data_IF_568623360939
#
_entry.id   IF_568623360939
#
_cell.length_a   1.000
_cell.length_b   1.000
_cell.length_c   1.000
_cell.angle_alpha   90.00
_cell.angle_beta   90.00
_cell.angle_gamma   90.00
#
_symmetry.space_group_name_H-M   'P 1'
#
loop_
_entity.id
_entity.type
_entity.pdbx_description
1 polymer ?
#
# COMPACT_ATOMS: atom_id res chain seq x y z
N UNK A 1 8.44 -51.60 32.23
CA UNK A 1 9.42 -50.09 32.26
C UNK A 1 9.52 -50.03 30.54
N UNK A 2 8.42 -50.25 29.85
CA UNK A 2 9.10 -50.31 28.18
C UNK A 2 7.83 -49.55 27.45
N UNK A 3 6.25 -49.63 28.05
CA UNK A 3 5.39 -48.50 27.11
C UNK A 3 4.81 -47.30 27.20
N UNK A 4 5.52 -46.95 28.88
CA UNK A 4 5.32 -45.80 28.93
C UNK A 4 6.52 -44.74 28.23
N UNK A 5 7.91 -44.68 27.84
CA UNK A 5 8.84 -44.86 26.50
C UNK A 5 8.60 -44.19 25.54
N UNK A 6 7.55 -45.44 24.90
CA UNK A 6 7.34 -45.34 23.65
C UNK A 6 5.94 -44.40 23.40
N UNK A 7 4.84 -44.45 24.07
CA UNK A 7 3.87 -42.85 24.04
C UNK A 7 4.60 -41.67 24.14
N UNK A 8 5.80 -41.38 25.07
CA UNK A 8 6.22 -40.00 25.08
C UNK A 8 6.98 -39.70 23.85
N UNK A 9 7.84 -41.23 22.89
CA UNK A 9 8.02 -40.56 21.38
C UNK A 9 7.59 -40.79 20.79
N UNK A 10 6.08 -41.14 20.87
CA UNK A 10 4.60 -40.96 19.43
C UNK A 10 4.02 -39.71 20.18
N UNK A 11 4.07 -38.93 21.45
CA UNK A 11 3.58 -37.88 21.01
C UNK A 11 4.92 -36.90 21.39
N UNK A 12 5.29 -36.77 21.01
CA UNK A 12 6.89 -35.63 21.05
C UNK A 12 7.23 -35.88 19.38
N UNK A 13 6.70 -36.89 18.25
CA UNK A 13 6.75 -37.08 17.15
C UNK A 13 5.92 -36.40 16.63
N UNK A 14 4.42 -36.48 17.10
CA UNK A 14 3.13 -35.35 16.75
C UNK A 14 3.31 -33.74 16.77
N UNK A 15 4.24 -33.61 18.24
CA UNK A 15 4.51 -32.17 18.29
C UNK A 15 5.41 -31.44 17.75
N UNK A 16 6.61 -32.44 16.89
CA UNK A 16 6.70 -31.52 16.33
C UNK A 16 6.84 -31.78 14.59
N UNK A 17 5.43 -32.28 14.09
CA UNK A 17 5.14 -32.09 12.85
C UNK A 17 4.23 -30.77 12.69
N UNK A 18 3.61 -30.62 13.97
CA UNK A 18 2.97 -29.24 12.88
C UNK A 18 3.41 -28.16 13.50
N UNK A 19 4.99 -27.54 13.46
CA UNK A 19 5.42 -25.89 13.73
C UNK A 19 5.94 -26.73 12.34
N UNK A 20 5.98 -26.92 11.00
CA UNK A 20 5.90 -25.76 9.55
C UNK A 20 4.41 -25.52 9.12
N UNK A 21 4.27 -24.49 9.69
CA UNK A 21 3.21 -23.09 8.79
C UNK A 21 4.91 -22.13 7.87
N UNK A 22 5.08 -23.68 7.30
CA UNK A 22 5.69 -22.77 5.99
C UNK A 22 4.75 -22.06 5.73
N UNK A 23 4.25 -20.67 5.70
CA UNK A 23 3.53 -19.71 4.91
C UNK A 23 3.79 -19.90 3.47
N UNK A 24 3.02 -20.70 2.43
CA UNK A 24 3.73 -21.31 1.32
C UNK A 24 3.21 -19.69 0.89
N UNK A 25 3.62 -18.90 0.25
CA UNK A 25 3.42 -18.27 -0.60
C UNK A 25 2.37 -18.45 -1.55
N UNK A 26 1.12 -18.05 -1.96
CA UNK A 26 -0.18 -18.53 -2.45
C UNK A 26 -0.05 -19.09 -3.79
N UNK A 27 1.49 -17.99 -4.77
CA UNK A 27 1.51 -17.71 -6.03
C UNK A 27 2.71 -18.45 -6.20
N UNK A 28 3.44 -19.47 -5.54
CA UNK A 28 4.48 -20.28 -5.49
C UNK A 28 4.34 -21.06 -6.79
N UNK A 29 2.80 -21.50 -7.35
CA UNK A 29 2.47 -22.59 -9.27
C UNK A 29 2.51 -20.80 -9.28
N UNK A 30 3.83 -20.65 -10.43
CA UNK A 30 3.72 -20.14 -11.70
C UNK A 30 2.62 -20.49 -12.84
N UNK A 31 2.15 -21.35 -13.18
CA UNK A 31 0.63 -22.11 -13.75
C UNK A 31 -0.30 -21.24 -13.10
N UNK A 32 -0.34 -20.34 -12.13
CA UNK A 32 -1.37 -19.64 -11.64
C UNK A 32 -1.32 -17.86 -12.09
N UNK A 33 -0.13 -18.21 -12.94
CA UNK A 33 0.19 -16.36 -12.71
C UNK A 33 -0.65 -15.82 -13.81
N UNK A 34 -1.51 -14.65 -13.77
CA UNK A 34 -2.32 -14.68 -14.38
C UNK A 34 -1.87 -12.79 -15.56
N UNK A 35 -2.18 -13.08 -16.56
CA UNK A 35 -1.85 -12.03 -17.32
C UNK A 35 -2.97 -11.05 -18.19
N UNK A 36 -4.29 -11.87 -18.15
CA UNK A 36 -5.43 -11.10 -18.22
C UNK A 36 -6.26 -11.53 -17.95
N UNK A 37 -7.50 -11.05 -17.33
CA UNK A 37 -8.96 -11.56 -17.00
C UNK A 37 -10.09 -11.73 -17.66
N UNK A 38 -10.61 -12.41 -17.41
CA UNK A 38 -11.82 -13.02 -18.75
C UNK A 38 -13.39 -13.45 -17.63
N UNK A 39 -12.99 -13.68 -15.91
CA UNK A 39 -13.98 -14.20 -15.37
C UNK A 39 -14.67 -13.45 -14.56
N UNK A 40 -15.77 -13.11 -14.40
CA UNK A 40 -16.53 -12.75 -12.65
C UNK A 40 -16.61 -13.28 -11.81
N UNK A 41 -15.42 -14.37 -11.13
CA UNK A 41 -15.45 -14.90 -10.01
C UNK A 41 -14.37 -14.31 -9.16
N UNK A 42 -15.00 -14.01 -8.02
CA UNK A 42 -14.19 -14.03 -6.71
C UNK A 42 -12.69 -14.79 -6.83
N UNK A 43 -11.66 -14.46 -6.30
CA UNK A 43 -10.96 -15.30 -6.31
C UNK A 43 -9.28 -14.80 -5.91
N UNK A 44 -8.31 -15.65 -5.42
CA UNK A 44 -6.87 -14.69 -5.90
C UNK A 44 -6.80 -15.42 -6.65
N UNK A 45 -5.65 -13.81 -6.96
CA UNK A 45 -5.17 -13.29 -8.12
C UNK A 45 -3.66 -13.19 -8.30
N UNK A 46 -2.83 -14.00 -8.77
CA UNK A 46 -1.36 -14.24 -8.56
C UNK A 46 -0.83 -13.22 -9.87
N UNK A 47 -0.13 -11.91 -10.00
CA UNK A 47 0.59 -11.46 -11.02
C UNK A 47 1.96 -10.97 -11.07
N UNK A 48 2.59 -10.57 -11.93
CA UNK A 48 3.86 -10.49 -12.02
C UNK A 48 3.93 -8.36 -11.59
N UNK A 49 5.17 -8.15 -10.98
CA UNK A 49 5.41 -7.02 -10.36
C UNK A 49 6.94 -6.51 -10.74
N UNK A 50 7.20 -5.58 -10.66
CA UNK A 50 8.86 -5.16 -10.35
C UNK A 50 9.29 -5.15 -8.83
N UNK A 51 9.97 -5.66 -8.06
CA UNK A 51 10.49 -5.37 -6.42
C UNK A 51 11.35 -4.46 -7.00
N UNK A 52 10.90 -2.97 -7.13
CA UNK A 52 11.81 -2.16 -6.70
C UNK A 52 11.44 -0.96 -5.77
N UNK A 53 12.74 -0.60 -4.53
CA UNK A 53 12.66 0.71 -3.86
C UNK A 53 11.99 2.02 -4.10
N UNK A 54 12.73 2.33 -5.43
CA UNK A 54 12.62 3.48 -6.18
C UNK A 54 11.92 3.32 -7.65
N UNK A 55 11.36 4.39 -8.17
CA UNK A 55 11.39 4.03 -9.52
C UNK A 55 12.30 3.93 -10.70
N UNK A 56 13.72 3.67 -10.17
CA UNK A 56 15.12 2.85 -10.71
C UNK A 56 14.94 1.72 -11.16
N UNK A 57 13.79 0.98 -12.19
CA UNK A 57 13.90 -0.37 -12.33
C UNK A 57 14.76 -1.10 -13.11
N UNK A 58 15.80 -0.44 -13.71
CA UNK A 58 17.00 -1.23 -14.20
C UNK A 58 17.63 -2.41 -13.34
N UNK A 59 18.09 -3.10 -13.65
CA UNK A 59 18.17 -4.75 -13.32
C UNK A 59 17.48 -4.93 -11.93
N UNK A 60 16.33 -4.37 -11.84
CA UNK A 60 15.40 -4.76 -10.43
C UNK A 60 14.73 -6.14 -10.65
N UNK A 61 14.62 -7.36 -10.01
CA UNK A 61 14.26 -8.50 -10.08
C UNK A 61 12.43 -8.35 -10.37
N UNK A 62 11.94 -8.83 -10.95
CA UNK A 62 10.58 -9.50 -11.43
C UNK A 62 10.28 -10.23 -9.95
N UNK A 63 8.86 -10.27 -9.60
CA UNK A 63 8.37 -11.26 -8.42
C UNK A 63 6.97 -11.28 -8.72
N UNK A 64 6.22 -12.46 -8.19
CA UNK A 64 5.16 -12.57 -8.43
C UNK A 64 4.21 -12.22 -7.23
N UNK A 65 3.26 -11.47 -7.01
CA UNK A 65 2.35 -11.07 -5.89
C UNK A 65 0.92 -11.63 -5.94
N UNK A 66 -0.10 -10.91 -5.44
CA UNK A 66 -1.55 -11.44 -5.18
C UNK A 66 -2.32 -10.92 -4.52
N UNK A 67 -3.19 -10.37 -4.92
CA UNK A 67 -4.54 -9.94 -4.10
C UNK A 67 -5.69 -10.97 -4.12
N UNK A 68 -6.51 -10.22 -3.76
CA UNK A 68 -8.01 -10.97 -3.47
C UNK A 68 -8.89 -10.05 -4.21
N UNK A 69 -9.44 -10.98 -5.62
CA UNK A 69 -10.58 -9.82 -6.50
C UNK A 69 -11.81 -10.53 -6.12
N UNK A 70 -12.97 -9.54 -6.24
CA UNK A 70 -14.30 -9.73 -5.80
C UNK A 70 -14.81 -8.99 -6.63
N UNK A 71 -16.25 -9.58 -7.40
CA UNK A 71 -17.33 -8.86 -7.53
C UNK A 71 -18.45 -8.35 -7.00
N UNK A 72 -19.17 -7.73 -7.21
CA UNK A 72 -20.34 -7.51 -6.61
C UNK A 72 -21.27 -8.83 -6.71
N UNK A 73 -22.43 -8.89 -6.37
CA UNK A 73 -22.99 -9.71 -6.40
C UNK A 73 -24.37 -9.92 -7.51
N UNK A 74 -24.92 -8.43 -7.37
CA UNK A 74 -25.40 -7.79 -8.63
C UNK A 74 -24.56 -7.49 -9.98
N UNK A 75 -24.92 -8.66 -10.47
CA UNK A 75 -24.18 -8.80 -12.02
C UNK A 75 -24.61 -7.54 -13.18
N UNK A 76 -23.51 -6.73 -13.75
CA UNK A 76 -23.61 -5.89 -14.31
C UNK A 76 -23.07 -6.08 -15.75
N UNK A 77 -23.44 -5.25 -17.22
CA UNK A 77 -22.81 -4.97 -18.08
C UNK A 77 -20.91 -4.63 -18.35
N UNK A 78 -21.38 -3.61 -17.40
CA UNK A 78 -19.77 -3.25 -17.11
C UNK A 78 -19.84 -2.19 -15.73
N UNK A 79 -18.63 -2.69 -14.73
CA UNK A 79 -17.92 -2.18 -13.48
C UNK A 79 -16.79 -1.12 -14.35
N UNK A 80 -17.05 -0.71 -12.65
CA UNK A 80 -16.37 0.20 -12.02
C UNK A 80 -15.49 -0.19 -11.24
N UNK A 81 -14.26 -0.84 -11.27
CA UNK A 81 -13.19 -1.25 -10.08
C UNK A 81 -12.35 -0.31 -8.98
N UNK A 82 -12.32 -1.03 -7.83
CA UNK A 82 -11.21 -0.60 -6.77
C UNK A 82 -9.99 -1.22 -6.83
N UNK A 83 -8.83 -1.13 -6.38
CA UNK A 83 -7.76 -1.46 -6.14
C UNK A 83 -7.35 -0.79 -4.75
N UNK A 84 -7.18 -1.97 -3.61
CA UNK A 84 -7.05 -1.39 -2.42
C UNK A 84 -5.42 -1.99 -1.97
N UNK A 85 -4.76 -0.58 -1.52
CA UNK A 85 -3.73 -0.80 -0.16
C UNK A 85 -3.23 -0.74 0.90
N UNK A 86 -3.01 -1.79 1.76
CA UNK A 86 -3.07 -1.87 3.19
C UNK A 86 -2.08 -0.93 3.60
N UNK A 87 -1.75 -0.68 5.14
CA UNK A 87 -0.49 0.17 5.83
C UNK A 87 0.23 -0.96 6.14
N UNK A 88 1.44 -0.20 6.81
CA UNK A 88 2.51 -1.04 7.41
C UNK A 88 2.08 -2.58 8.40
N UNK A 89 0.92 -2.26 8.80
CA UNK A 89 0.18 -3.36 9.51
C UNK A 89 0.04 -4.79 8.29
N UNK A 90 -0.05 -4.65 7.19
CA UNK A 90 -0.60 -5.75 6.56
C UNK A 90 -2.07 -6.15 6.02
N UNK A 91 -2.16 -6.72 5.47
CA UNK A 91 -3.85 -7.21 5.08
C UNK A 91 -4.31 -7.81 6.37
N UNK A 92 -5.04 -6.77 6.79
CA UNK A 92 -6.21 -7.15 7.78
C UNK A 92 -7.64 -7.06 7.95
N UNK A 93 -8.54 -8.36 8.72
CA UNK A 93 -9.99 -8.11 8.39
C UNK A 93 -10.83 -7.08 8.34
N UNK A 94 -10.11 -5.85 8.57
CA UNK A 94 -11.12 -4.55 9.25
C UNK A 94 -11.44 -4.07 7.51
N UNK A 95 -10.15 -4.24 6.71
CA UNK A 95 -10.27 -4.35 5.19
C UNK A 95 -11.58 -4.53 4.73
N UNK A 96 -11.63 -5.53 5.15
CA UNK A 96 -12.61 -6.68 4.19
C UNK A 96 -14.29 -5.79 4.56
N UNK A 97 -14.65 -4.79 5.18
CA UNK A 97 -15.79 -3.97 5.42
C UNK A 97 -16.08 -2.86 4.37
N UNK A 98 -14.46 -2.55 3.64
CA UNK A 98 -14.59 -1.82 3.05
C UNK A 98 -14.60 -2.76 1.14
N UNK A 99 -14.33 -3.59 1.38
CA UNK A 99 -14.48 -4.82 0.14
C UNK A 99 -16.23 -4.95 -0.04
N UNK A 100 -16.77 -5.53 1.46
CA UNK A 100 -18.24 -5.32 1.43
C UNK A 100 -18.88 -4.38 1.02
N UNK A 101 -18.58 -2.77 1.13
CA UNK A 101 -19.30 -1.81 1.19
C UNK A 101 -18.67 -1.28 -0.53
N UNK A 102 -17.80 -1.47 -0.79
CA UNK A 102 -17.52 -0.95 -2.41
C UNK A 102 -18.24 -2.23 -3.26
N UNK A 103 -18.66 -3.76 -3.29
CA UNK A 103 -19.53 -4.61 -3.60
C UNK A 103 -20.36 -4.13 -3.76
N UNK A 104 -21.18 -4.08 -2.24
CA UNK A 104 -22.67 -3.89 -2.17
C UNK A 104 -23.41 -2.18 -3.29
N UNK A 105 -22.15 -1.45 -3.46
CA UNK A 105 -22.10 -0.48 -4.34
C UNK A 105 -22.36 -0.76 -5.46
N UNK A 106 -21.56 -2.05 -5.92
CA UNK A 106 -21.57 -2.20 -7.54
C UNK A 106 -19.86 -2.42 -7.81
N UNK A 107 -18.99 -2.14 -7.55
CA UNK A 107 -18.00 -1.97 -7.67
C UNK A 107 -16.98 -3.34 -7.98
N UNK A 108 -16.06 -3.58 -8.31
CA UNK A 108 -15.32 -4.40 -8.61
C UNK A 108 -14.43 -4.17 -7.61
N UNK A 109 -13.59 -5.36 -6.50
CA UNK A 109 -12.49 -4.87 -5.70
C UNK A 109 -11.32 -6.04 -6.00
N UNK A 110 -10.25 -5.54 -5.81
CA UNK A 110 -9.02 -5.78 -5.98
C UNK A 110 -8.17 -5.47 -4.76
N UNK A 111 -8.02 -6.27 -3.81
CA UNK A 111 -7.37 -5.97 -2.32
C UNK A 111 -6.03 -6.56 -2.56
N UNK A 112 -4.93 -5.90 -2.84
CA UNK A 112 -3.28 -6.28 -2.82
C UNK A 112 -3.02 -6.60 -2.03
N UNK A 113 -2.01 -7.83 -1.60
CA UNK A 113 -1.13 -7.67 -0.67
C UNK A 113 -0.39 -8.13 -0.84
N UNK A 114 0.74 -6.39 -0.54
CA UNK A 114 2.14 -6.33 -0.83
C UNK A 114 3.08 -6.69 0.17
N UNK A 115 2.76 -7.72 0.65
CA UNK A 115 3.75 -7.90 2.22
C UNK A 115 4.00 -9.68 1.78
N UNK A 116 2.84 -10.58 2.01
CA UNK A 116 3.23 -11.94 1.94
C UNK A 116 3.65 -12.54 0.84
N UNK A 117 3.69 -11.96 -0.28
CA UNK A 117 5.17 -12.46 -1.61
C UNK A 117 6.16 -12.20 -1.18
N UNK A 118 6.38 -11.28 -0.49
CA UNK A 118 7.44 -10.66 0.52
C UNK A 118 8.11 -11.26 1.69
N UNK A 119 7.35 -12.41 2.04
CA UNK A 119 7.71 -12.89 3.27
C UNK A 119 7.88 -11.57 4.72
N UNK A 120 6.95 -10.58 4.08
CA UNK A 120 7.10 -9.53 5.18
C UNK A 120 5.07 -10.09 5.84
N UNK A 121 4.94 -9.88 7.16
CA UNK A 121 3.99 -10.17 7.87
C UNK A 121 3.28 -8.99 8.48
N UNK A 122 4.12 -7.97 8.84
CA UNK A 122 3.82 -6.33 9.15
C UNK A 122 5.23 -5.43 9.30
N UNK A 123 5.67 -4.30 9.38
CA UNK A 123 6.48 -3.73 9.36
C UNK A 123 6.08 -2.32 10.08
N UNK A 124 6.96 -2.52 11.81
CA UNK A 124 6.90 -1.62 12.46
C UNK A 124 8.02 -0.13 12.40
N UNK A 125 9.10 -0.74 11.25
CA UNK A 125 10.27 0.32 10.32
C UNK A 125 9.11 1.37 9.72
N UNK A 126 8.56 1.07 9.05
CA UNK A 126 8.20 1.45 7.76
C UNK A 126 8.86 1.61 6.70
N UNK A 127 10.02 1.05 6.53
CA UNK A 127 11.17 0.90 6.06
C UNK A 127 10.91 -0.38 4.98
N UNK A 128 10.40 -1.68 5.21
CA UNK A 128 10.96 -2.77 4.34
C UNK A 128 10.15 -2.67 2.47
N UNK A 129 9.27 -2.09 2.54
CA UNK A 129 8.82 -1.70 1.48
C UNK A 129 8.55 -0.33 1.31
N UNK A 130 8.52 0.33 -0.02
CA UNK A 130 8.26 2.10 0.41
C UNK A 130 7.09 2.20 -0.80
N UNK A 131 6.91 3.49 -0.36
CA UNK A 131 5.14 3.49 -1.19
C UNK A 131 5.61 3.60 -2.76
N UNK A 132 6.46 3.57 -3.12
CA UNK A 132 6.74 3.60 -4.21
C UNK A 132 6.24 1.96 -4.89
N UNK A 133 6.88 0.98 -4.28
CA UNK A 133 6.68 -0.47 -4.08
C UNK A 133 5.37 -0.59 -4.14
N UNK A 134 4.61 0.19 -3.39
CA UNK A 134 3.25 -0.40 -3.17
C UNK A 134 2.29 -0.05 -4.50
N UNK A 135 3.19 1.73 -5.00
CA UNK A 135 2.15 2.09 -5.98
C UNK A 135 2.72 1.47 -7.41
N UNK A 136 4.01 0.83 -7.28
CA UNK A 136 4.31 -0.26 -8.25
C UNK A 136 3.46 -1.08 -8.79
N UNK A 137 3.41 -1.99 -7.30
CA UNK A 137 2.52 -3.01 -7.12
C UNK A 137 0.87 -2.73 -7.74
N UNK A 138 0.36 -1.89 -7.15
CA UNK A 138 -1.11 -1.00 -7.94
C UNK A 138 -1.32 -0.54 -9.22
N UNK A 139 -0.31 -0.43 -9.65
CA UNK A 139 -0.29 -0.34 -11.47
C UNK A 139 -0.23 -1.30 -12.42
N UNK A 140 0.56 -2.34 -11.97
CA UNK A 140 0.74 -3.63 -12.00
C UNK A 140 -0.52 -4.56 -11.98
N UNK A 141 -1.28 -4.36 -11.20
CA UNK A 141 -2.66 -4.47 -10.80
C UNK A 141 -3.76 -3.80 -11.71
N UNK A 142 -3.64 -2.49 -11.73
CA UNK A 142 -4.46 -2.21 -12.71
C UNK A 142 -4.47 -2.52 -14.35
N UNK A 143 -2.58 -2.37 -14.93
CA UNK A 143 -2.63 -3.22 -15.84
C UNK A 143 -3.42 -4.66 -16.43
N UNK A 144 -3.48 -5.21 -15.46
CA UNK A 144 -4.16 -6.26 -14.96
C UNK A 144 -5.30 -6.39 -15.09
N UNK A 145 -6.11 -5.82 -14.30
CA UNK A 145 -7.23 -5.94 -14.15
C UNK A 145 -8.28 -4.80 -15.06
N UNK A 146 -7.37 -4.03 -15.95
CA UNK A 146 -7.81 -3.56 -17.29
C UNK A 146 -8.36 -4.20 -18.49
N UNK A 147 -7.14 -5.85 -18.34
CA UNK A 147 -7.81 -6.58 -19.26
C UNK A 147 -9.19 -7.16 -19.28
N UNK A 148 -9.75 -7.31 -18.24
CA UNK A 148 -11.16 -7.56 -18.32
C UNK A 148 -12.37 -6.74 -19.19
N UNK A 149 -13.25 -7.45 -19.81
CA UNK A 149 -13.30 -6.68 -21.18
C UNK A 149 -15.29 -6.02 -20.36
N UNK A 150 -15.52 -6.00 -19.53
CA UNK A 150 -16.45 -5.62 -18.28
C UNK A 150 -15.76 -4.47 -17.30
N UNK A 151 -14.39 -4.37 -17.62
CA UNK A 151 -14.00 -3.01 -16.52
C UNK A 151 -13.81 -1.27 -17.40
N UNK A 152 -14.47 -0.70 -16.40
CA UNK A 152 -14.71 0.85 -16.95
C UNK A 152 -13.72 1.72 -16.70
N UNK A 153 -13.56 2.16 -15.46
CA UNK A 153 -12.82 2.84 -14.48
C UNK A 153 -12.03 2.26 -13.53
N UNK A 154 -11.15 2.19 -12.80
CA UNK A 154 -10.15 1.63 -11.97
C UNK A 154 -10.03 3.09 -11.02
N UNK A 155 -10.39 3.26 -9.98
CA UNK A 155 -10.03 3.98 -8.38
C UNK A 155 -9.42 3.46 -7.73
N UNK A 156 -7.95 4.36 -7.23
CA UNK A 156 -7.09 3.69 -5.65
C UNK A 156 -7.25 3.59 -4.66
N UNK A 157 -7.32 3.00 -3.31
CA UNK A 157 -7.34 3.15 -2.10
C UNK A 157 -6.47 2.96 -1.29
N UNK A 158 -5.99 3.43 -0.33
CA UNK A 158 -4.55 3.60 0.04
C UNK A 158 -4.74 3.83 1.92
N UNK A 159 -4.33 2.88 2.90
CA UNK A 159 -4.37 3.07 3.97
C UNK A 159 -2.68 3.55 4.31
N UNK A 160 -2.29 4.65 5.07
CA UNK A 160 -1.50 4.73 6.05
C UNK A 160 0.05 4.52 4.90
N UNK A 161 1.18 3.57 5.54
CA UNK A 161 1.89 3.44 4.73
C UNK A 161 1.26 3.30 2.29
N UNK A 162 0.20 2.33 2.50
CA UNK A 162 -0.01 2.43 0.87
C UNK A 162 -0.74 3.45 0.51
N UNK A 163 -1.37 4.33 1.52
CA UNK A 163 -2.13 5.73 1.31
C UNK A 163 -0.81 6.34 0.43
N UNK A 164 0.19 6.01 0.64
CA UNK A 164 1.66 7.13 -0.19
C UNK A 164 1.39 6.81 -1.84
N UNK A 165 1.06 5.68 -2.23
CA UNK A 165 0.32 4.92 -3.32
C UNK A 165 -0.59 6.09 -4.32
N UNK A 166 -1.74 6.18 -3.44
CA UNK A 166 -2.59 7.07 -3.96
C UNK A 166 -1.94 8.45 -4.41
N UNK A 167 -1.53 9.18 -3.56
CA UNK A 167 -0.78 10.37 -3.91
C UNK A 167 0.21 10.52 -4.50
N UNK A 168 1.03 9.25 -4.72
CA UNK A 168 2.12 9.37 -5.84
C UNK A 168 1.48 8.97 -7.40
N UNK A 169 0.39 8.29 -7.29
CA UNK A 169 -0.44 8.55 -8.43
C UNK A 169 -0.83 9.20 -9.26
N UNK A 170 -0.97 10.40 -8.34
CA UNK A 170 -1.38 11.85 -8.85
C UNK A 170 -0.43 12.94 -9.28
N UNK A 171 0.68 12.27 -9.47
CA UNK A 171 1.93 12.97 -9.82
C UNK A 171 2.47 12.24 -11.19
N UNK A 172 2.11 13.04 -12.64
CA UNK A 172 2.82 12.89 -13.96
C UNK A 172 4.01 12.74 -14.00
N UNK A 173 5.30 12.95 -13.47
CA UNK A 173 6.39 13.22 -13.30
C UNK A 173 6.75 11.22 -12.75
N UNK A 174 5.73 10.97 -11.79
CA UNK A 174 6.26 9.28 -11.34
C UNK A 174 5.26 8.14 -11.87
N UNK A 175 3.74 9.06 -12.30
CA UNK A 175 3.55 7.71 -13.00
C UNK A 175 3.92 7.85 -14.52
N UNK A 176 4.91 8.30 -15.20
CA UNK A 176 5.61 8.20 -16.91
C UNK A 176 6.45 7.28 -16.06
N UNK A 177 7.31 7.19 -15.23
CA UNK A 177 8.42 6.26 -15.09
C UNK A 177 7.81 4.68 -14.76
N UNK A 178 6.59 4.55 -14.59
CA UNK A 178 5.94 3.08 -14.09
C UNK A 178 5.71 2.55 -15.62
N UNK A 179 4.64 3.71 -16.39
CA UNK A 179 4.14 3.03 -17.54
C UNK A 179 3.79 4.15 -18.58
N UNK A 180 4.86 5.17 -18.87
CA UNK A 180 4.68 6.29 -19.69
C UNK A 180 3.64 7.10 -19.72
N UNK A 181 2.97 6.87 -18.83
CA UNK A 181 1.74 7.77 -18.37
C UNK A 181 0.36 7.21 -19.03
N UNK A 182 0.80 6.28 -19.40
CA UNK A 182 -0.55 5.35 -20.86
C UNK A 182 -1.85 5.18 -19.66
N UNK A 183 -1.39 4.22 -18.23
CA UNK A 183 -2.47 3.79 -17.58
C UNK A 183 -2.43 4.54 -16.01
N UNK A 184 -3.21 5.47 -16.00
CA UNK A 184 -3.59 6.32 -15.00
C UNK A 184 -5.01 6.02 -14.02
N UNK A 185 -5.03 6.18 -13.03
CA UNK A 185 -6.31 5.63 -12.37
C UNK A 185 -7.40 6.79 -12.15
N UNK A 186 -8.45 6.93 -12.28
CA UNK A 186 -9.67 7.47 -12.48
C UNK A 186 -9.78 8.44 -11.08
N UNK A 187 -9.31 7.71 -10.32
CA UNK A 187 -9.54 8.66 -8.91
C UNK A 187 -8.22 8.23 -7.98
N UNK A 188 -7.97 8.73 -6.84
CA UNK A 188 -7.14 8.39 -5.91
C UNK A 188 -7.70 8.80 -4.44
N UNK A 189 -7.88 7.53 -3.29
CA UNK A 189 -8.26 8.44 -2.41
C UNK A 189 -6.85 7.29 -0.90
N UNK A 190 -6.21 8.09 -0.63
CA UNK A 190 -5.41 8.04 0.80
C UNK A 190 -6.06 8.72 2.26
N UNK A 191 -5.77 7.43 2.91
CA UNK A 191 -6.65 7.31 4.17
C UNK A 191 -5.37 7.25 5.07
N UNK A 192 -5.22 7.96 5.84
CA UNK A 192 -4.28 8.64 6.93
C UNK A 192 -2.88 8.62 6.28
N UNK A 193 -2.48 8.84 5.09
CA UNK A 193 -1.52 8.62 4.61
C UNK A 193 0.06 9.35 5.24
N UNK A 194 1.11 8.69 4.87
CA UNK A 194 2.45 9.41 5.14
C UNK A 194 2.80 10.66 4.10
N UNK A 195 2.79 11.64 4.41
CA UNK A 195 2.46 12.84 3.20
C UNK A 195 4.38 14.16 3.43
N UNK A 196 5.43 12.82 3.90
CA UNK A 196 6.36 13.82 4.36
C UNK A 196 7.59 13.51 3.15
N UNK A 197 6.77 13.75 1.67
CA UNK A 197 7.63 13.83 0.49
C UNK A 197 7.25 14.95 -0.53
N UNK A 198 8.26 15.33 -1.07
CA UNK A 198 8.02 16.32 -2.36
C UNK A 198 8.23 15.83 -3.43
N UNK A 199 7.96 16.71 -5.18
CA UNK A 199 8.75 16.08 -5.95
C UNK A 199 9.03 17.33 -6.45
N UNK A 200 10.25 16.80 -7.73
CA UNK A 200 11.24 17.77 -8.30
C UNK A 200 10.63 18.96 -9.12
N UNK A 201 9.09 18.08 -10.16
CA UNK A 201 8.35 18.51 -10.86
C UNK A 201 7.16 19.23 -10.35
N UNK A 202 6.63 19.82 -10.48
CA UNK A 202 4.82 20.45 -10.36
C UNK A 202 4.10 19.42 -11.28
N UNK A 203 4.20 18.51 -12.31
CA UNK A 203 3.02 18.24 -13.00
C UNK A 203 2.27 17.18 -12.25
N UNK A 204 1.08 17.26 -12.47
CA UNK A 204 -0.07 16.18 -11.77
C UNK A 204 -0.85 15.91 -12.71
N UNK A 205 -1.29 15.08 -12.90
CA UNK A 205 -2.77 14.33 -13.41
C UNK A 205 -4.03 14.89 -13.49
N UNK A 206 -5.15 15.07 -13.96
CA UNK A 206 -6.10 15.96 -13.89
C UNK A 206 -7.17 14.91 -12.98
N UNK A 207 -6.63 14.00 -12.34
CA UNK A 207 -7.86 12.85 -11.55
C UNK A 207 -8.17 12.78 -10.60
N UNK A 208 -9.10 13.16 -9.92
CA UNK A 208 -8.99 13.71 -8.13
C UNK A 208 -8.49 12.50 -7.37
N UNK A 209 -7.36 13.47 -6.62
CA UNK A 209 -7.24 13.30 -5.33
C UNK A 209 -7.89 13.43 -4.11
N UNK A 210 -8.11 12.79 -3.15
CA UNK A 210 -9.01 12.79 -1.82
C UNK A 210 -8.41 12.23 -0.98
N UNK A 211 -7.37 13.35 0.25
CA UNK A 211 -6.94 12.82 1.43
C UNK A 211 -7.38 13.28 2.73
N UNK A 212 -7.91 11.79 3.61
CA UNK A 212 -8.65 11.77 4.44
C UNK A 212 -7.35 11.67 5.87
N UNK A 213 -7.17 12.91 6.53
CA UNK A 213 -6.41 12.71 7.55
C UNK A 213 -6.98 12.92 9.14
N UNK A 214 -6.54 12.46 9.95
CA UNK A 214 -6.93 12.32 11.69
C UNK A 214 -6.18 13.46 12.30
N UNK A 215 -6.70 14.76 12.81
CA UNK A 215 -6.51 15.91 13.13
C UNK A 215 -5.35 15.39 14.18
N UNK A 216 -5.92 14.39 15.34
CA UNK A 216 -4.86 13.86 16.21
C UNK A 216 -3.78 12.69 16.04
N UNK A 217 -3.68 12.58 14.73
CA UNK A 217 -2.64 11.63 14.40
C UNK A 217 -1.00 11.86 14.47
N UNK A 218 -0.62 11.15 15.81
CA UNK A 218 0.62 11.11 16.19
C UNK A 218 1.51 10.50 15.72
N UNK A 219 0.61 9.26 14.57
CA UNK A 219 1.87 8.45 13.92
C UNK A 219 2.78 8.68 12.54
N UNK A 220 1.59 9.29 11.57
CA UNK A 220 1.30 10.51 10.38
C UNK A 220 0.57 11.86 10.40
N UNK A 221 1.71 12.62 11.46
CA UNK A 221 0.98 14.37 11.32
C UNK A 221 0.20 14.44 10.32
N UNK A 222 -0.84 15.19 10.56
CA UNK A 222 -1.41 15.25 8.87
C UNK A 222 -1.09 17.04 8.38
N UNK A 223 0.05 17.68 9.44
CA UNK A 223 0.45 19.11 8.51
C UNK A 223 1.44 18.99 7.16
N UNK A 224 1.90 17.74 7.15
CA UNK A 224 2.61 17.23 5.83
C UNK A 224 1.33 17.07 4.45
N UNK A 225 0.52 16.43 4.80
CA UNK A 225 -0.22 16.72 3.90
C UNK A 225 -1.20 17.64 3.41
N UNK A 226 -1.52 18.66 4.82
CA UNK A 226 -2.38 20.14 4.24
C UNK A 226 -0.57 20.40 3.61
N UNK A 227 0.65 20.53 3.68
CA UNK A 227 1.57 21.74 3.05
C UNK A 227 1.48 21.08 1.55
N UNK A 228 1.32 19.53 1.28
CA UNK A 228 0.73 18.91 -0.28
C UNK A 228 -0.80 19.53 -0.71
N UNK A 229 -1.51 19.92 0.23
CA UNK A 229 -2.97 20.22 -0.33
C UNK A 229 -2.93 22.26 -0.89
N UNK A 230 -2.33 22.64 0.14
CA UNK A 230 -2.07 23.94 -0.22
C UNK A 230 -1.17 24.45 -1.27
N UNK A 231 0.11 23.65 -1.43
CA UNK A 231 0.70 23.84 -2.29
C UNK A 231 -0.14 23.38 -4.00
N UNK A 232 -0.85 22.56 -4.31
CA UNK A 232 -1.43 22.07 -5.32
C UNK A 232 -3.17 22.28 -5.69
N UNK A 233 -3.72 22.37 -4.16
CA UNK A 233 -5.37 23.32 -4.67
C UNK A 233 -5.41 24.41 -4.97
N UNK A 234 -4.19 25.58 -5.12
CA UNK A 234 -4.15 26.84 -6.03
C UNK A 234 -4.21 27.00 -6.87
N UNK A 235 -3.61 25.48 -7.63
CA UNK A 235 -3.68 25.64 -9.13
C UNK A 235 -4.55 24.62 -9.61
N UNK A 236 -5.06 23.58 -8.90
CA UNK A 236 -6.04 22.59 -9.12
C UNK A 236 -7.27 22.40 -8.15
N UNK A 237 -8.33 22.10 -8.53
CA UNK A 237 -9.49 21.62 -7.99
C UNK A 237 -9.96 20.63 -7.69
N UNK A 238 -8.83 19.55 -8.05
CA UNK A 238 -8.86 18.11 -8.25
C UNK A 238 -8.30 17.56 -7.04
N UNK A 239 -8.14 18.40 -6.18
CA UNK A 239 -7.06 17.74 -4.68
C UNK A 239 -8.10 18.04 -3.76
N UNK A 240 -8.62 17.42 -2.69
CA UNK A 240 -9.14 17.58 -1.47
C UNK A 240 -8.65 16.65 -0.77
N UNK A 241 -8.27 17.94 0.93
CA UNK A 241 -8.39 17.16 2.20
C UNK A 241 -9.37 17.36 3.00
N UNK A 242 -9.88 16.28 3.90
CA UNK A 242 -10.42 16.23 4.86
C UNK A 242 -9.66 16.03 6.20
N UNK A 243 -9.80 16.95 7.13
CA UNK A 243 -9.18 16.53 8.63
C UNK A 243 -10.22 16.23 9.41
N UNK A 244 -10.23 15.40 10.11
CA UNK A 244 -11.36 14.55 11.16
C UNK A 244 -10.84 14.63 12.03
N UNK A 245 -11.60 15.51 12.65
CA UNK A 245 -11.34 15.88 14.06
C UNK A 245 -11.62 14.99 15.56
N UNK A 246 -10.35 15.11 16.10
CA UNK A 246 -10.30 13.99 17.14
C UNK A 246 -9.78 12.77 16.97
N UNK A 247 -9.59 12.38 15.47
CA UNK A 247 -9.11 11.27 14.76
C UNK A 247 -7.94 10.96 14.98
N UNK A 248 -7.18 9.33 15.26
CA UNK A 248 -5.88 8.91 15.66
C UNK A 248 -5.76 8.31 14.31
N UNK A 249 -4.55 7.61 14.01
CA UNK A 249 -4.08 6.78 13.38
C UNK A 249 -5.01 5.62 13.00
N UNK A 250 -5.64 4.83 11.85
CA UNK A 250 -6.26 3.74 12.17
C UNK A 250 -7.99 4.18 12.84
N UNK A 251 -8.25 5.40 12.91
CA UNK A 251 -9.57 5.69 13.60
C UNK A 251 -11.14 4.71 12.25
N UNK A 252 -10.67 4.16 11.44
CA UNK A 252 -11.44 4.23 10.92
C UNK A 252 -12.00 1.99 11.18
N UNK A 253 -10.60 1.87 11.92
CA UNK A 253 -10.39 0.36 12.24
C UNK A 253 -11.59 -0.42 13.67
N UNK A 254 -12.81 -0.50 13.23
CA UNK A 254 -13.72 -0.95 14.72
C UNK A 254 -13.07 -1.61 15.85
N UNK A 255 -11.59 -2.25 15.38
CA UNK A 255 -10.81 -2.64 15.94
C UNK A 255 -10.17 -2.14 17.36
N UNK A 256 -10.00 -1.22 17.08
CA UNK A 256 -9.09 -0.01 17.75
C UNK A 256 -10.08 0.96 18.25
N UNK A 257 -11.01 0.38 19.13
CA UNK A 257 -12.13 1.23 20.11
C UNK A 257 -11.60 2.65 20.77
N UNK A 258 -10.76 3.00 21.12
CA UNK A 258 -10.17 4.49 21.57
C UNK A 258 -8.77 4.75 21.21
N UNK A 259 -8.90 4.63 19.65
CA UNK A 259 -7.83 5.50 19.57
C UNK A 259 -6.17 5.56 19.74
N UNK A 260 -5.91 4.42 19.59
CA UNK A 260 -4.65 3.65 20.11
C UNK A 260 -3.34 4.78 19.68
N UNK A 261 -3.27 5.21 21.07
CA UNK A 261 -1.76 5.94 20.91
C UNK A 261 -0.67 4.62 20.64
N UNK A 262 -0.03 4.77 19.60
CA UNK A 262 1.07 3.69 19.27
C UNK A 262 2.06 4.17 20.06
N UNK A 263 2.06 3.68 20.55
CA UNK A 263 3.11 4.66 22.16
C UNK A 263 4.68 3.78 22.29
N UNK A 264 4.61 2.57 21.03
CA UNK A 264 5.44 2.05 20.70
C UNK A 264 5.99 2.07 19.41
N UNK A 265 5.66 2.85 18.63
CA UNK A 265 5.76 3.74 17.49
C UNK A 265 6.32 4.63 16.95
N UNK A 266 7.18 5.03 16.15
CA UNK A 266 7.75 6.17 16.25
C UNK A 266 6.57 6.83 15.16
N UNK A 267 6.60 8.35 15.93
CA UNK A 267 5.93 9.10 15.07
C UNK A 267 6.93 9.77 14.22
N UNK A 268 5.97 9.67 13.06
CA UNK A 268 6.67 10.27 11.68
C UNK A 268 6.69 11.93 11.33
N UNK A 269 7.09 12.44 12.30
CA UNK A 269 7.37 14.36 12.28
C UNK A 269 8.36 14.66 11.20
N UNK A 270 7.81 15.66 10.24
CA UNK A 270 8.99 16.05 9.57
C UNK A 270 9.58 17.32 10.22
N UNK A 271 10.20 16.88 11.18
CA UNK A 271 11.24 17.70 12.10
C UNK A 271 12.24 18.66 11.49
N UNK A 272 12.78 17.60 10.73
CA UNK A 272 13.47 19.14 9.90
C UNK A 272 13.54 18.88 8.22
N UNK A 273 14.52 19.56 7.12
CA UNK A 273 14.44 19.21 5.69
C UNK A 273 14.41 17.89 5.13
N UNK A 274 15.84 17.19 6.20
CA UNK A 274 16.12 15.83 5.98
C UNK A 274 15.16 14.97 6.02
N UNK A 275 13.76 15.33 6.69
CA UNK A 275 12.83 14.02 6.68
C UNK A 275 11.42 14.22 5.63
N UNK A 276 12.09 14.98 5.05
CA UNK A 276 11.57 15.27 3.96
C UNK A 276 11.67 14.30 2.91
N UNK A 277 11.06 13.78 2.14
CA UNK A 277 11.86 13.00 0.89
C UNK A 277 11.46 13.36 -0.72
N UNK A 278 12.21 13.36 -1.09
CA UNK A 278 12.38 13.66 -2.52
C UNK A 278 12.13 12.75 -4.00
N UNK A 279 11.39 12.45 -4.46
CA UNK A 279 11.61 11.54 -5.87
C UNK A 279 12.43 13.01 -6.67
N UNK A 280 13.37 12.01 -6.86
CA UNK A 280 14.30 12.80 -8.38
C UNK A 280 14.04 12.42 -9.49
N UNK A 281 14.08 13.91 -10.67
CA UNK A 281 14.02 13.42 -11.88
C UNK A 281 14.33 12.27 -12.44
N UNK A 282 15.49 11.12 -12.00
CA UNK A 282 16.23 10.34 -12.27
C UNK A 282 14.94 9.00 -11.15
N UNK A 283 13.93 9.18 -10.92
CA UNK A 283 13.34 8.26 -10.51
C UNK A 283 13.70 7.77 -8.92
N UNK A 284 15.06 8.51 -8.48
CA UNK A 284 15.41 8.08 -7.32
C UNK A 284 14.88 8.81 -5.86
N UNK A 285 14.94 7.95 -4.95
CA UNK A 285 14.47 8.52 -3.37
C UNK A 285 15.63 9.19 -2.46
N UNK A 286 15.57 10.28 -2.54
CA UNK A 286 16.33 11.11 -2.07
C UNK A 286 15.91 12.02 -0.84
N UNK A 287 16.84 12.23 0.16
CA UNK A 287 16.39 13.37 1.11
C UNK A 287 16.46 14.96 1.06
N UNK A 288 16.29 15.51 1.38
CA UNK A 288 16.67 17.19 0.87
C UNK A 288 17.68 17.43 1.26
N UNK A 289 18.48 17.21 2.02
CA UNK A 289 20.21 16.93 1.63
C UNK A 289 20.75 16.18 0.16
N UNK A 290 19.93 15.85 0.04
CA UNK A 290 20.50 14.47 -1.68
C UNK A 290 20.96 13.60 -1.26
N UNK A 291 20.66 12.74 0.32
CA UNK A 291 21.49 11.64 0.82
C UNK A 291 20.25 10.73 0.04
N UNK A 292 20.57 9.65 -0.89
CA UNK A 292 20.28 8.75 -1.17
C UNK A 292 19.37 7.73 -0.54
N UNK A 293 18.17 7.26 -0.82
CA UNK A 293 17.73 6.22 0.13
C UNK A 293 17.22 5.29 -1.16
N UNK A 294 17.99 3.90 -1.48
CA UNK A 294 17.79 3.12 -2.26
C UNK A 294 17.28 1.83 -1.66
N UNK A 295 17.16 2.02 -0.34
CA UNK A 295 16.43 0.26 -0.15
C UNK A 295 15.92 0.45 1.65
N UNK A 296 15.61 -0.17 1.77
CA UNK A 296 15.10 -0.63 3.57
C UNK A 296 15.91 0.10 4.82
N UNK A 297 17.09 -0.04 4.63
CA UNK A 297 18.29 0.12 5.65
C UNK A 297 18.99 1.52 5.43
N UNK A 298 18.88 1.69 4.49
CA UNK A 298 18.89 3.87 4.60
C UNK A 298 17.63 4.65 5.10
N UNK A 299 16.73 3.44 4.45
CA UNK A 299 15.39 4.17 5.21
C UNK A 299 14.73 4.28 6.69
N UNK A 300 15.63 2.84 6.85
CA UNK A 300 15.00 2.70 8.64
C UNK A 300 15.85 3.44 9.47
N UNK A 301 17.31 3.90 8.80
CA UNK A 301 18.47 4.45 9.62
C UNK A 301 17.83 6.38 9.95
N UNK A 302 17.24 6.81 8.31
CA UNK A 302 16.32 7.90 8.26
C UNK A 302 15.42 8.39 9.09
N UNK A 303 14.17 7.64 8.78
CA UNK A 303 12.88 7.57 9.65
C UNK A 303 13.38 7.44 11.34
N UNK A 304 14.05 6.64 11.86
CA UNK A 304 14.80 6.97 13.12
C UNK A 304 15.17 8.41 12.90
N UNK A 305 15.82 8.98 12.61
CA UNK A 305 16.54 10.54 13.06
C UNK A 305 15.35 11.58 12.88
N UNK A 306 14.36 11.21 12.16
CA UNK A 306 12.87 11.92 11.47
C UNK A 306 11.49 11.39 12.34
N UNK A 307 12.15 10.52 13.62
CA UNK A 307 10.95 10.05 14.86
C UNK A 307 10.76 11.00 15.55
N UNK A 308 9.80 11.27 16.64
CA UNK A 308 10.16 12.04 17.77
C UNK A 308 9.73 11.19 18.94
N UNK A 309 9.03 9.60 18.71
CA UNK A 309 8.19 8.95 19.70
C UNK A 309 9.46 7.65 19.67
N UNK A 310 9.54 6.83 20.21
CA UNK A 310 10.02 4.96 20.13
C UNK A 310 11.28 5.21 19.68
N UNK A 311 12.27 5.76 19.51
CA UNK A 311 13.84 6.07 19.79
C UNK A 311 14.57 5.50 20.97
#
# INVERSE_FOLDING_TARGET
>A
MDTIKLIWILLTALIISSCSNNKINPCNDLSAVYTELNSEVDKKVCFKTIDSYDLNYEDKPEIVIYGNLSFPEKKKEVYDAVILSHGSGGLRKYHNAYVELLNNNGYVVFQLDHYKARNIRYDKTFSKVSGITFMNDAYNALKLIKTHPKINKVSYIGWSQGGVGPILSYFTGVTNFINNGEDIFDASIAIYPYCGFTFDKDSRTNNPLLMLTGADDDLTPEQACINIYEKFSQKNENIQLISIEGARHGYDNPFLFFGFEFENLPSLHVINDDCTLTISSKGEIQSLSNKKVPGPKESAALLKQCSTKGV
#
